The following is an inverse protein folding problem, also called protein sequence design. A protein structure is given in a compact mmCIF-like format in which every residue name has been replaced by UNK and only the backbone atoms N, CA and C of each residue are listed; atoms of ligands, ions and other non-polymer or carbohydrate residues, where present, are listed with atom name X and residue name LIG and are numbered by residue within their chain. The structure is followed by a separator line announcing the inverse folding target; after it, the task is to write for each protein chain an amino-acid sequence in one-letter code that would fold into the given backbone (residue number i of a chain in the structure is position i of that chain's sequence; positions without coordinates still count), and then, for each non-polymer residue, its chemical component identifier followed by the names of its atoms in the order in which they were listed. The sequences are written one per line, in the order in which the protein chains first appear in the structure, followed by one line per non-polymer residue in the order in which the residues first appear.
data_IF_352394146473
#
_entry.id   IF_352394146473
#
_cell.length_a   1.000
_cell.length_b   1.000
_cell.length_c   1.000
_cell.angle_alpha   90.00
_cell.angle_beta   90.00
_cell.angle_gamma   90.00
#
_symmetry.space_group_name_H-M   'P 1'
#
loop_
_entity.id
_entity.type
_entity.pdbx_description
1 polymer ?
#
# COMPACT_ATOMS: atom_id res chain seq x y z
N UNK A 1 72.78 -38.08 -22.27
CA UNK A 1 73.30 -37.39 -21.41
C UNK A 1 72.13 -36.50 -20.80
N UNK A 2 72.00 -36.53 -19.59
CA UNK A 2 71.26 -35.61 -18.36
C UNK A 2 71.61 -35.29 -17.21
N UNK A 3 71.67 -33.68 -17.25
CA UNK A 3 71.39 -33.02 -15.81
C UNK A 3 71.24 -31.49 -15.71
N UNK A 4 70.52 -31.20 -15.30
CA UNK A 4 69.86 -30.20 -14.15
C UNK A 4 70.42 -28.68 -14.63
N UNK A 5 69.73 -27.82 -15.22
CA UNK A 5 69.71 -26.52 -14.11
C UNK A 5 68.60 -26.15 -14.08
N UNK A 6 68.26 -25.09 -12.92
CA UNK A 6 66.99 -24.51 -12.36
C UNK A 6 67.54 -23.39 -11.52
N UNK A 7 66.25 -22.47 -11.96
CA UNK A 7 65.89 -21.03 -11.12
C UNK A 7 66.86 -19.91 -11.17
N UNK A 8 66.48 -18.53 -11.33
CA UNK A 8 65.30 -18.06 -10.23
C UNK A 8 64.51 -16.86 -11.17
N UNK A 9 63.51 -16.52 -10.93
CA UNK A 9 62.56 -15.34 -11.18
C UNK A 9 62.32 -14.24 -11.35
N UNK A 10 61.78 -13.66 -12.16
CA UNK A 10 61.37 -12.20 -12.46
C UNK A 10 59.43 -12.51 -13.05
N UNK A 11 59.18 -11.81 -13.44
CA UNK A 11 58.79 -10.52 -12.69
C UNK A 11 56.70 -9.75 -12.46
N UNK A 12 56.69 -8.62 -12.39
CA UNK A 12 55.15 -8.15 -11.85
C UNK A 12 54.21 -8.22 -13.26
N UNK A 13 53.14 -8.40 -13.20
CA UNK A 13 52.28 -8.22 -13.86
C UNK A 13 51.40 -7.06 -12.78
N UNK A 14 50.86 -6.07 -13.41
CA UNK A 14 50.12 -4.21 -12.82
C UNK A 14 48.61 -5.17 -12.97
N UNK A 15 48.13 -5.47 -11.59
CA UNK A 15 46.69 -5.73 -11.92
C UNK A 15 46.14 -3.71 -11.57
N UNK A 16 45.48 -3.33 -12.65
CA UNK A 16 44.87 -1.88 -12.32
C UNK A 16 43.82 -1.97 -11.29
N UNK A 17 43.93 -1.71 -10.27
CA UNK A 17 42.42 -1.77 -9.41
C UNK A 17 41.17 -0.72 -10.27
N UNK A 18 40.77 -1.06 -10.61
CA UNK A 18 39.61 -0.69 -11.04
C UNK A 18 38.77 -0.28 -10.11
N UNK A 19 38.82 1.17 -8.94
CA UNK A 19 37.69 0.60 -8.60
C UNK A 19 36.47 0.72 -9.13
N UNK A 20 35.70 0.00 -9.01
CA UNK A 20 34.16 -0.52 -8.92
C UNK A 20 33.53 0.64 -7.61
N UNK A 21 33.50 1.90 -8.31
CA UNK A 21 32.47 2.32 -7.03
C UNK A 21 31.22 1.20 -7.08
N UNK A 22 31.25 1.12 -5.93
CA UNK A 22 29.69 0.60 -5.52
C UNK A 22 28.93 1.80 -5.71
N UNK A 23 27.88 1.98 -6.80
CA UNK A 23 26.89 2.65 -6.46
C UNK A 23 26.10 2.45 -5.48
N UNK A 24 26.12 3.22 -4.53
CA UNK A 24 25.32 2.93 -3.36
C UNK A 24 23.68 3.51 -4.44
N UNK A 25 23.09 2.66 -3.92
CA UNK A 25 21.25 3.31 -3.82
C UNK A 25 21.73 4.69 -2.94
N UNK A 26 21.93 5.75 -2.94
CA UNK A 26 21.50 6.78 -2.35
C UNK A 26 20.15 6.94 -2.82
N UNK A 27 19.58 6.58 -1.44
CA UNK A 27 17.90 6.95 -1.70
C UNK A 27 18.28 8.41 -2.04
N UNK A 28 17.27 8.91 -3.12
CA UNK A 28 17.37 10.82 -2.75
C UNK A 28 16.29 10.80 -1.52
N UNK A 29 16.89 11.11 -0.67
CA UNK A 29 16.19 11.49 0.39
C UNK A 29 15.45 13.64 -0.22
N UNK A 30 14.77 13.21 -0.99
CA UNK A 30 13.21 13.84 -0.96
C UNK A 30 12.68 13.83 0.01
N UNK A 31 11.93 15.10 0.35
CA UNK A 31 11.68 15.08 2.36
C UNK A 31 10.01 14.53 2.02
N UNK A 32 9.92 12.77 1.46
CA UNK A 32 8.40 12.43 1.29
C UNK A 32 8.66 11.89 3.25
N UNK A 33 7.09 12.04 3.49
CA UNK A 33 6.95 11.68 4.99
C UNK A 33 6.67 10.29 5.35
N UNK A 34 6.66 9.34 3.14
CA UNK A 34 6.19 8.22 3.86
C UNK A 34 6.91 7.20 2.79
N UNK A 35 7.05 5.93 4.05
CA UNK A 35 8.21 4.85 3.99
C UNK A 35 7.76 4.53 2.03
N UNK A 36 9.25 4.09 1.55
CA UNK A 36 8.92 3.31 0.17
C UNK A 36 8.20 2.08 0.37
N UNK A 37 7.99 1.61 1.49
CA UNK A 37 7.21 0.07 1.68
C UNK A 37 5.80 0.01 1.49
N UNK A 38 5.32 0.93 2.72
CA UNK A 38 4.04 1.48 2.99
C UNK A 38 3.73 2.04 1.43
N UNK A 39 4.01 3.21 0.71
CA UNK A 39 4.05 3.94 -0.31
C UNK A 39 3.65 2.46 -1.52
N UNK A 40 4.85 1.33 -1.44
CA UNK A 40 4.40 0.21 -2.26
C UNK A 40 3.11 -0.69 -2.02
N UNK A 41 2.70 -0.80 -0.58
CA UNK A 41 1.74 -1.86 -0.18
C UNK A 41 0.47 -0.72 -0.39
N UNK A 42 0.22 0.29 -0.49
CA UNK A 42 -0.93 1.18 -1.08
C UNK A 42 -1.29 1.45 -2.27
N UNK A 43 0.05 1.00 -3.09
CA UNK A 43 -0.14 1.16 -4.67
C UNK A 43 -0.53 -0.75 -4.62
N UNK A 44 0.01 -1.64 -4.22
CA UNK A 44 -0.74 -2.85 -4.67
C UNK A 44 -2.11 -3.06 -4.47
N UNK A 45 -2.84 -2.10 -3.12
CA UNK A 45 -3.92 -2.09 -2.74
C UNK A 45 -4.82 -1.79 -4.29
N UNK A 46 -4.34 -0.13 -4.26
CA UNK A 46 -4.75 0.27 -5.42
C UNK A 46 -5.06 -0.42 -6.83
N UNK A 47 -4.00 -0.56 -6.58
CA UNK A 47 -3.97 -2.06 -8.13
C UNK A 47 -5.31 -2.94 -7.82
N UNK A 48 -5.46 -3.37 -6.71
CA UNK A 48 -6.91 -4.18 -6.72
C UNK A 48 -8.11 -4.33 -7.08
N UNK A 49 -8.24 -2.54 -6.72
CA UNK A 49 -9.69 -1.82 -6.86
C UNK A 49 -10.18 -1.16 -8.50
N UNK A 50 -10.98 -1.45 -8.92
CA UNK A 50 -12.23 -0.61 -9.95
C UNK A 50 -12.43 0.46 -9.44
N UNK A 51 -12.07 1.74 -9.72
CA UNK A 51 -12.37 3.07 -9.31
C UNK A 51 -12.96 3.92 -10.86
N UNK A 52 -13.83 3.70 -10.86
CA UNK A 52 -14.80 4.19 -11.86
C UNK A 52 -14.44 5.79 -12.49
N UNK A 53 -14.52 6.63 -10.70
CA UNK A 53 -14.25 7.82 -11.22
C UNK A 53 -13.27 8.28 -10.36
N UNK A 54 -12.28 7.92 -10.46
CA UNK A 54 -10.66 8.30 -10.47
C UNK A 54 -10.90 9.23 -9.01
N UNK A 55 -11.52 8.57 -7.98
CA UNK A 55 -11.19 8.50 -6.49
C UNK A 55 -9.92 8.93 -5.80
N UNK A 56 -9.15 7.76 -6.21
CA UNK A 56 -7.82 7.48 -5.73
C UNK A 56 -6.75 8.10 -7.27
N UNK A 57 -7.27 9.24 -7.93
CA UNK A 57 -6.28 10.00 -8.84
C UNK A 57 -5.28 10.08 -8.41
N UNK A 58 -5.11 11.01 -6.87
CA UNK A 58 -4.29 11.21 -6.20
C UNK A 58 -3.03 10.54 -5.22
N UNK A 59 -3.40 9.43 -5.55
CA UNK A 59 -2.42 8.24 -5.59
C UNK A 59 -1.01 7.96 -6.62
N UNK A 60 -0.46 8.84 -6.32
CA UNK A 60 0.94 9.20 -7.42
C UNK A 60 1.75 10.03 -6.83
N UNK A 61 3.13 9.76 -7.40
CA UNK A 61 3.91 10.61 -7.03
C UNK A 61 5.06 9.98 -5.66
N UNK A 62 5.57 10.87 -4.73
CA UNK A 62 6.73 10.03 -3.66
C UNK A 62 6.03 10.01 -2.55
N UNK A 63 5.10 11.28 -2.17
CA UNK A 63 4.81 11.62 -0.49
C UNK A 63 3.25 10.99 -0.63
N UNK A 64 3.08 9.79 0.25
CA UNK A 64 2.00 9.37 -0.15
C UNK A 64 1.26 9.53 0.92
N UNK A 65 1.57 10.62 2.12
CA UNK A 65 1.16 11.26 3.56
C UNK A 65 -0.45 12.43 2.70
N UNK A 66 0.34 12.83 1.05
CA UNK A 66 -0.70 14.20 0.41
C UNK A 66 -1.75 12.99 -0.19
N UNK A 67 -1.78 12.20 -0.17
CA UNK A 67 -2.62 11.20 -0.90
C UNK A 67 -4.34 11.60 -0.17
N UNK A 68 -5.87 11.11 -1.32
CA UNK A 68 -6.93 11.73 -0.83
C UNK A 68 -6.84 10.26 0.35
N UNK A 69 -7.69 10.30 1.59
CA UNK A 69 -7.75 9.40 2.20
C UNK A 69 -6.59 8.59 2.91
N UNK A 70 -5.64 8.69 2.73
CA UNK A 70 -4.11 8.69 3.12
C UNK A 70 -3.81 9.75 4.41
N UNK A 71 -4.01 9.55 5.74
CA UNK A 71 -2.99 9.79 7.39
C UNK A 71 -2.09 9.49 7.60
N UNK A 72 -0.65 9.90 7.85
CA UNK A 72 0.14 9.71 8.12
C UNK A 72 0.62 10.07 9.64
N UNK A 73 1.02 9.27 10.13
CA UNK A 73 1.75 9.93 11.31
C UNK A 73 2.55 11.23 11.50
N UNK A 74 2.71 12.05 12.19
CA UNK A 74 3.25 13.51 12.11
C UNK A 74 4.48 13.04 12.86
N UNK A 75 4.45 12.04 13.95
CA UNK A 75 5.84 11.77 14.82
C UNK A 75 6.80 10.43 14.48
N UNK A 76 6.34 10.13 12.93
CA UNK A 76 7.23 8.76 13.08
C UNK A 76 7.15 8.63 11.32
N UNK A 77 5.87 9.39 10.46
CA UNK A 77 5.62 9.07 9.02
C UNK A 77 5.13 8.17 8.60
N UNK A 78 4.51 6.71 9.48
CA UNK A 78 4.02 5.78 8.99
C UNK A 78 2.66 6.41 8.73
N UNK A 79 2.05 5.26 8.05
CA UNK A 79 0.41 5.37 7.78
C UNK A 79 -0.17 4.57 8.66
N UNK A 80 -1.00 5.69 9.25
CA UNK A 80 -2.05 5.02 10.63
C UNK A 80 -3.87 5.24 10.12
N UNK A 81 -4.43 6.03 8.71
CA UNK A 81 -5.64 5.78 8.34
C UNK A 81 -5.66 5.81 6.67
N UNK A 82 -6.28 4.89 6.54
CA UNK A 82 -7.03 4.88 5.36
C UNK A 82 -8.22 4.82 5.42
N UNK A 83 -8.75 6.42 4.71
CA UNK A 83 -10.37 6.55 4.65
C UNK A 83 -11.02 6.78 3.06
N UNK A 84 -11.29 5.44 2.55
CA UNK A 84 -12.04 5.43 1.39
C UNK A 84 -13.23 5.16 1.26
N UNK A 85 -13.87 5.48 2.13
CA UNK A 85 -15.32 5.78 2.33
C UNK A 85 -16.20 6.52 1.24
N UNK A 86 -17.05 6.21 0.56
CA UNK A 86 -17.63 6.60 -0.67
C UNK A 86 -18.63 8.04 -0.05
N UNK A 87 -17.91 9.07 -0.17
CA UNK A 87 -18.84 10.46 0.20
C UNK A 87 -20.05 10.98 -0.93
N UNK A 88 -19.68 10.30 -2.02
CA UNK A 88 -21.00 10.34 -2.84
C UNK A 88 -22.58 9.14 -2.39
N UNK A 89 -22.17 7.97 -1.80
CA UNK A 89 -23.03 7.11 -1.27
C UNK A 89 -24.34 7.74 -0.28
N UNK A 90 -24.39 8.26 0.04
CA UNK A 90 -25.05 8.87 0.61
C UNK A 90 -25.34 10.89 0.41
N UNK A 91 -26.68 11.31 -0.31
CA UNK A 91 -27.08 12.85 -0.45
C UNK A 91 -27.84 13.23 0.73
N UNK A 92 -27.43 14.42 1.49
CA UNK A 92 -28.46 14.78 2.25
C UNK A 92 -29.21 15.88 1.54
N UNK A 93 -30.21 15.76 1.81
CA UNK A 93 -31.30 17.10 1.01
C UNK A 93 -32.58 17.07 2.15
N UNK A 94 -32.89 18.39 2.64
CA UNK A 94 -33.44 18.89 3.50
C UNK A 94 -33.72 18.15 4.81
N UNK A 95 -32.78 17.42 5.01
CA UNK A 95 -32.48 16.37 6.79
C UNK A 95 -32.52 15.00 6.55
N UNK A 96 -33.19 14.81 5.02
CA UNK A 96 -33.27 13.32 4.25
C UNK A 96 -32.65 12.69 3.71
N UNK A 97 -32.35 11.55 4.10
CA UNK A 97 -30.81 10.83 3.71
C UNK A 97 -31.38 9.70 2.31
N UNK A 98 -30.62 10.28 1.22
CA UNK A 98 -30.88 9.55 0.02
C UNK A 98 -29.62 8.83 -0.19
N UNK A 99 -29.78 7.20 -0.20
CA UNK A 99 -28.65 6.19 -0.52
C UNK A 99 -28.41 6.40 -2.68
N UNK A 100 -27.42 7.63 -3.23
CA UNK A 100 -28.12 8.50 -4.26
C UNK A 100 -27.10 7.92 -5.60
N UNK A 101 -26.13 7.70 -5.06
CA UNK A 101 -24.86 7.13 -6.44
C UNK A 101 -24.30 5.54 -6.01
N UNK A 102 -24.00 4.63 -6.54
CA UNK A 102 -23.53 3.89 -6.35
C UNK A 102 -22.09 3.68 -8.02
N UNK A 103 -22.06 4.77 -8.50
CA UNK A 103 -21.07 5.20 -9.60
C UNK A 103 -19.79 5.29 -9.25
N UNK A 104 -19.52 6.59 -8.38
CA UNK A 104 -18.72 6.80 -7.35
C UNK A 104 -18.10 5.34 -5.80
N UNK A 105 -18.80 4.48 -6.17
CA UNK A 105 -18.09 3.56 -5.24
C UNK A 105 -16.90 2.88 -5.59
N UNK A 106 -16.15 2.65 -5.07
CA UNK A 106 -14.90 1.40 -5.21
C UNK A 106 -15.58 0.04 -5.75
N UNK A 107 -14.55 -1.08 -6.19
CA UNK A 107 -15.29 -2.18 -6.10
C UNK A 107 -13.97 -3.13 -6.34
N UNK A 108 -14.12 -4.43 -6.31
CA UNK A 108 -12.90 -5.17 -7.05
C UNK A 108 -12.56 -5.74 -5.60
N UNK A 109 -10.72 -6.19 -5.95
CA UNK A 109 -10.34 -7.42 -4.85
C UNK A 109 -9.60 -5.97 -3.57
N UNK A 110 -10.09 -6.45 -2.29
CA UNK A 110 -9.29 -5.33 -1.28
C UNK A 110 -8.04 -6.93 -0.87
N UNK A 111 -6.46 -6.07 -1.29
CA UNK A 111 -6.06 -6.93 -1.17
C UNK A 111 -5.09 -6.92 0.33
N UNK A 112 -4.32 -8.12 0.67
CA UNK A 112 -3.37 -8.21 1.26
C UNK A 112 -2.20 -7.18 1.62
N UNK A 113 -2.05 -6.89 0.40
CA UNK A 113 -1.33 -5.63 0.92
C UNK A 113 -1.09 -4.60 2.38
N UNK A 114 -2.33 -4.59 2.44
CA UNK A 114 -2.84 -3.86 3.76
C UNK A 114 -2.16 -3.92 5.09
N UNK A 115 -1.71 -5.21 4.99
CA UNK A 115 -0.93 -6.03 6.49
C UNK A 115 0.61 -5.09 6.27
N UNK A 116 0.79 -4.36 5.05
CA UNK A 116 2.28 -3.86 5.16
C UNK A 116 2.22 -2.89 5.75
N UNK A 117 1.15 -2.15 6.44
CA UNK A 117 1.04 -0.93 7.21
C UNK A 117 0.83 -0.83 8.75
N UNK A 118 1.93 -1.42 9.12
CA UNK A 118 2.32 -1.98 10.63
C UNK A 118 1.42 -0.73 11.54
N UNK A 119 1.23 0.37 11.56
CA UNK A 119 0.58 1.19 12.84
C UNK A 119 -0.86 1.38 11.77
N UNK A 120 -1.41 0.82 10.83
CA UNK A 120 -2.91 1.25 10.50
C UNK A 120 -3.87 0.68 11.19
N UNK A 121 -4.60 1.73 11.86
CA UNK A 121 -5.43 2.13 12.92
C UNK A 121 -7.08 2.48 12.62
N UNK A 122 -6.74 3.07 11.67
CA UNK A 122 -8.16 3.22 11.01
C UNK A 122 -8.14 3.00 9.44
N UNK A 123 -9.49 2.12 8.96
CA UNK A 123 -10.48 1.77 7.87
C UNK A 123 -11.65 1.84 7.82
N UNK A 124 -11.79 2.93 6.83
CA UNK A 124 -13.11 3.14 6.42
C UNK A 124 -12.90 3.04 5.10
N UNK A 125 -14.25 1.91 4.42
CA UNK A 125 -14.55 0.92 2.93
C UNK A 125 -15.70 1.45 2.96
N UNK A 126 -16.87 2.49 3.58
CA UNK A 126 -17.95 2.38 3.85
C UNK A 126 -18.64 2.92 2.08
N UNK A 127 -19.92 2.48 1.98
CA UNK A 127 -20.92 2.84 0.82
C UNK A 127 -20.26 2.62 -0.79
N UNK A 128 -19.58 1.72 -0.32
CA UNK A 128 -18.74 1.31 -1.87
C UNK A 128 -19.63 -0.45 -2.09
N UNK A 129 -18.87 -0.82 -3.10
CA UNK A 129 -19.79 -1.55 -3.88
C UNK A 129 -18.68 -2.86 -4.05
N UNK A 130 -18.66 -3.91 -2.92
CA UNK A 130 -17.79 -5.33 -2.87
C UNK A 130 -18.71 -6.09 -3.47
N UNK A 131 -19.71 -6.07 -3.96
CA UNK A 131 -20.28 -7.12 -4.98
C UNK A 131 -21.05 -8.27 -4.13
N UNK A 132 -21.09 -8.54 -3.04
CA UNK A 132 -21.39 -9.68 -2.01
C UNK A 132 -20.22 -10.39 -2.03
N UNK A 133 -19.27 -9.83 -2.23
CA UNK A 133 -17.64 -10.97 -1.68
C UNK A 133 -17.43 -10.84 -0.50
N UNK A 134 -17.01 -12.23 0.30
CA UNK A 134 -16.21 -11.66 1.75
C UNK A 134 -15.60 -10.75 2.22
N UNK A 135 -15.67 -10.46 3.43
CA UNK A 135 -14.80 -10.04 3.78
C UNK A 135 -13.63 -10.60 4.18
N UNK A 136 -12.40 -9.64 3.50
CA UNK A 136 -11.09 -10.78 3.58
C UNK A 136 -10.68 -11.03 4.98
N UNK A 137 -10.06 -12.55 5.36
CA UNK A 137 -9.74 -12.51 6.75
C UNK A 137 -8.96 -11.41 7.44
N UNK A 138 -7.60 -11.68 6.61
CA UNK A 138 -6.28 -10.39 7.17
C UNK A 138 -7.27 -9.17 7.09
N UNK A 139 -8.12 -8.65 7.21
CA UNK A 139 -8.92 -7.74 8.14
C UNK A 139 -8.38 -7.85 9.51
N UNK A 140 -8.62 -9.23 10.21
CA UNK A 140 -9.02 -9.48 11.55
C UNK A 140 -7.43 -9.85 12.37
N UNK A 141 -6.27 -9.32 11.52
CA UNK A 141 -4.47 -10.31 11.54
C UNK A 141 -4.29 -7.81 11.77
N UNK A 142 -5.10 -7.71 11.33
CA UNK A 142 -4.76 -5.91 11.54
C UNK A 142 -4.47 -5.36 12.98
N UNK A 143 -3.33 -5.60 13.72
CA UNK A 143 -2.90 -5.83 15.32
C UNK A 143 -3.09 -4.16 15.51
N UNK A 144 -3.17 -2.70 14.78
CA UNK A 144 -3.12 -1.76 15.61
C UNK A 144 -4.76 -1.53 14.63
N UNK A 145 -5.48 -2.08 14.30
CA UNK A 145 -6.71 -1.21 14.16
C UNK A 145 -7.63 -1.23 15.08
N UNK A 146 -8.35 -0.20 15.43
CA UNK A 146 -9.16 0.46 16.28
C UNK A 146 -10.45 0.69 15.73
N UNK A 147 -10.42 1.04 14.64
CA UNK A 147 -11.45 1.92 13.53
C UNK A 147 -11.79 0.95 12.44
N UNK A 148 -12.90 0.37 12.22
CA UNK A 148 -13.15 -0.46 11.18
C UNK A 148 -14.62 0.09 10.62
N UNK A 149 -14.79 0.91 9.60
CA UNK A 149 -16.03 0.62 9.10
C UNK A 149 -16.80 0.17 7.98
N UNK A 150 -17.57 -0.38 7.65
CA UNK A 150 -17.60 -1.03 6.60
C UNK A 150 -19.07 -1.39 6.19
N UNK A 151 -19.95 0.16 6.75
CA UNK A 151 -21.23 0.70 6.37
C UNK A 151 -21.78 0.68 4.79
N UNK A 152 -22.61 -0.22 4.64
CA UNK A 152 -23.33 0.50 3.33
C UNK A 152 -21.94 -0.60 2.32
N UNK A 153 -21.32 -1.11 2.34
CA UNK A 153 -20.31 -1.72 1.33
C UNK A 153 -20.56 -3.00 0.84
N UNK A 154 -21.49 -3.66 0.51
CA UNK A 154 -22.43 -4.22 -0.10
C UNK A 154 -21.31 -5.61 0.24
N UNK A 155 -20.60 -6.45 1.18
CA UNK A 155 -20.43 -7.68 1.50
C UNK A 155 -21.05 -8.54 1.65
N UNK A 156 -20.72 -9.93 1.43
CA UNK A 156 -21.59 -10.92 2.39
C UNK A 156 -21.97 -10.99 3.67
N UNK A 157 -22.91 -11.25 3.92
CA UNK A 157 -23.48 -11.40 5.74
C UNK A 157 -23.20 -12.60 5.73
N UNK A 158 -22.68 -13.16 6.28
CA UNK A 158 -22.42 -14.64 7.20
C UNK A 158 -23.76 -15.46 7.62
N UNK A 159 -23.94 -16.10 6.52
CA UNK A 159 -25.44 -16.65 6.82
C UNK A 159 -24.98 -17.54 8.23
N UNK A 160 -25.42 -17.09 9.22
CA UNK A 160 -26.24 -18.04 10.49
C UNK A 160 -26.66 -18.74 10.57
N UNK A 161 -26.62 -19.93 10.27
CA UNK A 161 -27.23 -21.50 10.06
C UNK A 161 -28.69 -21.00 11.40
N UNK A 162 -29.61 -20.83 10.57
CA UNK A 162 -31.23 -21.68 10.86
C UNK A 162 -31.22 -22.69 11.11
N UNK A 163 -30.77 -23.38 12.18
CA UNK A 163 -30.60 -25.25 12.39
C UNK A 163 -32.20 -24.73 13.77
#
# INVERSE_FOLDING_TARGET
MMKIKNVPSALFWVLLLTQATFGTCGDEQTNSNCLPSEKAALLTLKAGFVDPQNRLSSWEGQDCCRWRGVTCSNATGHVVKLDLGNTYGQIVIQDEVFFADMSYALHGEIRSSMLFLPNLNYLDLSYNNFSRSKIPEFIGSLKELKHLNLAQSHFEVPSTGKN
#
